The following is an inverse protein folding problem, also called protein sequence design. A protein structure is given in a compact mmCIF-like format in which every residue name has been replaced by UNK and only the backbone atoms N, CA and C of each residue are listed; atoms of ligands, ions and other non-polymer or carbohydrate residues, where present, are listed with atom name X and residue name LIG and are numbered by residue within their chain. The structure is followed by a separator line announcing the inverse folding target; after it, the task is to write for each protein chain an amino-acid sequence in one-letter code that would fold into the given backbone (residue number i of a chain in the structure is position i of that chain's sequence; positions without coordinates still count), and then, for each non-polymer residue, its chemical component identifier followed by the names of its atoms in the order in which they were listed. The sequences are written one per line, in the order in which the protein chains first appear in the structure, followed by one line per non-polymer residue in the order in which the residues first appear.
data_IF_969115298427
#
_entry.id   IF_969115298427
#
_cell.length_a   1.000
_cell.length_b   1.000
_cell.length_c   1.000
_cell.angle_alpha   90.00
_cell.angle_beta   90.00
_cell.angle_gamma   90.00
#
_symmetry.space_group_name_H-M   'P 1'
#
loop_
_entity.id
_entity.type
_entity.pdbx_description
1 polymer ?
#
# COMPACT_ATOMS: atom_id res chain seq x y z
N UNK A 1 67.95 -5.93 -0.89
CA UNK A 1 67.21 -6.61 -2.07
C UNK A 1 67.11 -8.26 -1.71
N UNK A 2 67.22 -9.03 -0.95
CA UNK A 2 67.46 -10.60 -0.69
C UNK A 2 65.89 -10.60 0.22
N UNK A 3 65.60 -9.71 0.35
CA UNK A 3 64.49 -9.97 1.72
C UNK A 3 63.25 -9.90 1.00
N UNK A 4 63.04 -8.49 0.17
CA UNK A 4 61.76 -8.23 -0.66
C UNK A 4 61.32 -9.37 -1.60
N UNK A 5 62.18 -10.42 -2.04
CA UNK A 5 62.21 -11.56 -2.97
C UNK A 5 61.38 -12.82 -2.41
N UNK A 6 61.28 -12.62 -0.71
CA UNK A 6 61.13 -13.78 -0.52
C UNK A 6 59.22 -13.26 0.05
N UNK A 7 59.21 -11.86 0.40
CA UNK A 7 58.04 -11.64 0.29
C UNK A 7 56.81 -11.21 -0.86
N UNK A 8 57.08 -11.45 -1.83
CA UNK A 8 56.79 -11.30 -2.60
C UNK A 8 56.42 -12.65 -3.36
N UNK A 9 57.24 -13.82 -3.27
CA UNK A 9 56.91 -15.20 -3.35
C UNK A 9 55.11 -15.60 -2.48
N UNK A 10 55.99 -15.07 -1.02
CA UNK A 10 54.64 -15.72 -0.24
C UNK A 10 53.44 -14.89 -0.59
N UNK A 11 53.30 -13.94 -1.01
CA UNK A 11 52.05 -13.18 -1.63
C UNK A 11 51.51 -14.00 -2.69
N UNK A 12 52.16 -14.41 -3.96
CA UNK A 12 51.90 -14.65 -5.15
C UNK A 12 51.24 -16.16 -4.64
N UNK A 13 51.67 -16.91 -3.80
CA UNK A 13 51.42 -18.61 -3.23
C UNK A 13 50.22 -17.98 -2.87
N UNK A 14 49.80 -17.35 -1.83
CA UNK A 14 48.42 -16.90 -1.37
C UNK A 14 47.24 -16.79 -2.21
N UNK A 15 47.72 -16.06 -3.51
CA UNK A 15 46.88 -15.79 -4.79
C UNK A 15 45.80 -17.03 -5.05
N UNK A 16 46.65 -18.31 -5.09
CA UNK A 16 46.21 -19.32 -5.36
C UNK A 16 45.17 -19.89 -4.96
N UNK A 17 45.49 -19.86 -3.50
CA UNK A 17 44.40 -20.86 -2.67
C UNK A 17 42.43 -20.43 -3.00
N UNK A 18 42.84 -19.95 -3.51
CA UNK A 18 41.00 -19.71 -4.20
C UNK A 18 40.64 -20.70 -4.98
N UNK A 19 40.83 -22.18 -4.71
CA UNK A 19 39.90 -23.02 -5.50
C UNK A 19 38.48 -22.92 -5.20
N UNK A 20 38.45 -22.13 -6.74
CA UNK A 20 36.69 -21.83 -6.75
C UNK A 20 36.40 -23.62 -7.59
N UNK A 21 35.57 -23.98 -6.23
CA UNK A 21 34.82 -25.32 -6.21
C UNK A 21 33.96 -24.59 -7.51
N UNK A 22 33.91 -25.34 -8.91
CA UNK A 22 32.86 -25.67 -9.91
C UNK A 22 31.73 -26.28 -8.99
N UNK A 23 30.74 -26.12 -8.25
CA UNK A 23 29.57 -26.66 -8.10
C UNK A 23 28.87 -27.29 -9.17
N UNK A 24 28.27 -28.57 -9.15
CA UNK A 24 27.90 -29.20 -10.22
C UNK A 24 26.62 -28.96 -9.29
N UNK A 25 25.79 -28.24 -10.33
CA UNK A 25 24.05 -28.28 -9.99
C UNK A 25 23.55 -29.37 -10.70
N UNK A 26 23.19 -30.17 -9.63
CA UNK A 26 21.84 -31.35 -10.60
C UNK A 26 20.67 -30.70 -10.77
N UNK A 27 19.57 -30.89 -11.68
CA UNK A 27 18.39 -31.09 -11.90
C UNK A 27 17.87 -30.46 -10.67
N UNK A 28 17.47 -31.05 -9.65
CA UNK A 28 16.69 -30.92 -8.89
C UNK A 28 16.89 -29.69 -7.59
N UNK A 29 18.34 -29.59 -7.63
CA UNK A 29 18.51 -28.01 -7.12
C UNK A 29 18.67 -27.01 -7.64
N UNK A 30 18.53 -27.29 -8.80
CA UNK A 30 17.86 -25.92 -9.80
C UNK A 30 16.81 -25.71 -10.37
N UNK A 31 15.50 -26.47 -9.55
CA UNK A 31 14.38 -26.55 -9.50
C UNK A 31 14.41 -25.76 -8.52
N UNK A 32 14.95 -26.32 -7.29
CA UNK A 32 14.64 -26.01 -5.69
C UNK A 32 14.61 -24.57 -5.83
N UNK A 33 16.10 -23.84 -6.11
CA UNK A 33 16.69 -22.25 -6.46
C UNK A 33 15.80 -21.85 -6.92
N UNK A 34 15.16 -22.04 -8.51
CA UNK A 34 14.51 -21.62 -8.85
C UNK A 34 12.80 -21.40 -8.47
N UNK A 35 11.98 -22.28 -7.75
CA UNK A 35 11.13 -22.37 -6.59
C UNK A 35 11.44 -21.15 -5.77
N UNK A 36 12.36 -20.67 -5.35
CA UNK A 36 13.11 -19.99 -4.08
C UNK A 36 13.37 -18.82 -4.29
N UNK A 37 14.25 -18.44 -5.58
CA UNK A 37 14.83 -16.99 -5.94
C UNK A 37 13.99 -16.58 -7.04
N UNK A 38 13.45 -17.35 -7.85
CA UNK A 38 12.86 -16.64 -8.93
C UNK A 38 11.64 -15.37 -9.21
N UNK A 39 12.02 -14.45 -10.03
CA UNK A 39 11.36 -13.38 -9.76
C UNK A 39 9.85 -13.08 -9.98
N UNK A 40 9.80 -14.05 -10.65
CA UNK A 40 8.74 -14.29 -11.49
C UNK A 40 7.59 -15.35 -10.31
N UNK A 41 7.92 -16.11 -9.58
CA UNK A 41 7.37 -17.35 -8.79
C UNK A 41 7.10 -16.07 -7.61
N UNK A 42 8.19 -15.10 -7.09
CA UNK A 42 7.65 -14.31 -6.08
C UNK A 42 6.91 -13.47 -6.08
N UNK A 43 6.80 -12.85 -7.73
CA UNK A 43 5.64 -11.92 -7.83
C UNK A 43 4.20 -12.34 -7.75
N UNK A 44 4.07 -13.72 -8.75
CA UNK A 44 2.59 -14.31 -8.53
C UNK A 44 2.65 -14.77 -7.18
N UNK A 45 3.44 -15.13 -6.15
CA UNK A 45 2.78 -15.09 -4.91
C UNK A 45 2.37 -14.02 -3.83
N UNK A 46 3.10 -13.16 -4.52
CA UNK A 46 2.85 -11.36 -4.13
C UNK A 46 1.39 -10.83 -3.92
N UNK A 47 0.89 -11.30 -5.28
CA UNK A 47 -0.29 -10.84 -6.04
C UNK A 47 -1.53 -11.72 -5.62
N UNK A 48 -1.18 -12.91 -5.13
CA UNK A 48 -2.01 -14.12 -4.15
C UNK A 48 -2.29 -13.13 -2.88
N UNK A 49 -0.62 -12.48 -1.99
CA UNK A 49 -1.22 -12.14 -1.09
C UNK A 49 -2.02 -10.49 -0.97
N UNK A 50 -1.82 -10.17 -2.32
CA UNK A 50 -2.02 -8.55 -2.45
C UNK A 50 -3.87 -9.20 -2.64
N UNK A 51 -4.46 -9.89 -3.19
CA UNK A 51 -5.46 -10.28 -3.62
C UNK A 51 -6.63 -10.50 -2.04
N UNK A 52 -5.56 -11.34 -1.09
CA UNK A 52 -5.97 -11.33 0.05
C UNK A 52 -5.81 -10.30 1.28
N UNK A 53 -5.46 -9.55 1.09
CA UNK A 53 -5.24 -8.36 1.58
C UNK A 53 -6.31 -7.29 1.36
N UNK A 54 -6.49 -6.81 -0.26
CA UNK A 54 -7.90 -6.85 -0.74
C UNK A 54 -9.27 -7.18 -0.39
N UNK A 55 -8.87 -8.49 -0.15
CA UNK A 55 -10.64 -9.15 0.31
C UNK A 55 -11.00 -9.14 1.87
N UNK A 56 -9.43 -8.44 2.54
CA UNK A 56 -9.72 -8.29 4.20
C UNK A 56 -10.01 -6.79 3.92
N UNK A 57 -9.62 -5.85 3.24
CA UNK A 57 -10.17 -4.38 3.05
C UNK A 57 -11.41 -4.38 2.61
N UNK A 58 -11.87 -5.17 2.31
CA UNK A 58 -13.35 -4.88 1.42
C UNK A 58 -14.10 -5.66 2.85
N UNK A 59 -13.78 -6.66 3.67
CA UNK A 59 -14.51 -7.46 5.01
C UNK A 59 -14.74 -5.88 5.84
N UNK A 60 -13.32 -4.85 5.89
CA UNK A 60 -13.17 -3.89 6.76
C UNK A 60 -14.20 -2.96 6.79
N UNK A 61 -15.11 -2.95 5.19
CA UNK A 61 -16.19 -1.50 4.89
C UNK A 61 -17.63 -2.34 5.32
N UNK A 62 -17.50 -3.10 6.14
CA UNK A 62 -18.85 -3.35 6.95
C UNK A 62 -18.63 -3.26 8.80
N UNK A 63 -17.60 -3.21 9.15
CA UNK A 63 -17.36 -2.71 10.37
C UNK A 63 -17.26 -0.98 10.59
N UNK A 64 -17.71 -0.52 12.03
CA UNK A 64 -18.14 0.67 12.25
C UNK A 64 -17.00 1.18 12.14
N UNK A 65 -16.92 2.35 11.29
CA UNK A 65 -15.85 3.72 11.24
C UNK A 65 -16.34 4.65 11.81
N UNK A 66 -15.09 5.24 12.74
CA UNK A 66 -15.34 6.42 13.60
C UNK A 66 -14.59 7.40 12.81
N UNK A 67 -15.24 8.74 12.43
CA UNK A 67 -14.70 9.75 11.91
C UNK A 67 -14.75 10.97 12.83
N UNK A 68 -13.56 11.53 12.77
CA UNK A 68 -13.66 12.70 13.69
C UNK A 68 -12.97 13.86 12.58
N UNK A 69 -13.97 14.77 12.54
CA UNK A 69 -13.18 15.47 11.83
C UNK A 69 -13.54 17.09 12.83
N UNK A 70 -12.16 17.69 12.35
CA UNK A 70 -12.20 19.42 12.96
C UNK A 70 -11.91 19.76 12.02
N UNK A 71 -13.21 21.07 11.90
CA UNK A 71 -12.41 22.78 11.11
C UNK A 71 -12.82 23.75 12.17
N UNK A 72 -11.48 24.56 11.23
CA UNK A 72 -11.37 26.16 12.26
C UNK A 72 -11.41 26.78 11.20
N UNK A 73 -12.38 27.83 11.58
CA UNK A 73 -12.36 28.70 10.47
C UNK A 73 -12.25 30.22 10.91
N UNK A 74 -11.65 31.38 10.53
CA UNK A 74 -11.00 33.05 10.80
C UNK A 74 -11.84 33.27 9.77
N UNK A 75 -13.12 34.14 10.17
CA UNK A 75 -13.30 35.10 9.23
C UNK A 75 -12.72 36.79 9.69
N UNK A 76 -11.85 36.94 8.47
CA UNK A 76 -10.93 38.00 8.60
C UNK A 76 -11.81 39.27 8.73
N UNK A 77 -13.19 39.27 7.80
CA UNK A 77 -14.29 40.41 7.51
C UNK A 77 -15.85 39.72 8.36
N UNK A 78 -16.11 40.18 9.28
CA UNK A 78 -17.58 40.22 9.27
C UNK A 78 -18.38 40.93 8.42
N UNK A 79 -19.16 40.04 7.45
CA UNK A 79 -20.29 40.87 6.41
C UNK A 79 -21.18 41.72 7.77
N UNK A 80 -20.97 43.25 7.22
CA UNK A 80 -22.58 43.65 7.65
C UNK A 80 -23.84 43.51 6.84
N UNK A 81 -24.51 43.65 8.15
CA UNK A 81 -26.69 43.28 7.78
C UNK A 81 -27.04 44.81 7.91
N UNK A 82 -27.88 45.25 6.71
CA UNK A 82 -28.90 46.47 6.64
C UNK A 82 -30.14 46.36 7.48
N UNK A 83 -29.91 47.04 8.56
CA UNK A 83 -31.23 46.72 9.19
C UNK A 83 -31.74 47.91 9.49
N UNK A 84 -33.04 48.05 9.67
CA UNK A 84 -33.56 49.32 9.98
C UNK A 84 -33.65 49.62 11.16
N UNK A 85 -33.46 50.95 11.92
CA UNK A 85 -33.44 51.63 13.17
C UNK A 85 -34.61 51.48 14.03
N UNK A 86 -36.02 51.32 13.26
CA UNK A 86 -36.99 51.08 13.68
C UNK A 86 -37.10 50.21 14.65
N UNK A 87 -36.11 48.74 14.19
CA UNK A 87 -36.18 47.78 14.82
C UNK A 87 -35.48 47.43 16.01
N UNK A 88 -34.83 48.65 17.21
CA UNK A 88 -34.35 48.58 17.83
C UNK A 88 -34.69 49.85 18.87
N UNK A 89 -35.94 50.58 18.19
CA UNK A 89 -36.64 51.71 18.78
C UNK A 89 -36.21 53.06 18.46
N UNK A 90 -35.25 53.09 16.95
CA UNK A 90 -34.52 54.34 16.45
C UNK A 90 -35.86 54.81 15.82
N UNK A 91 -35.93 56.17 14.93
CA UNK A 91 -36.71 56.70 13.85
C UNK A 91 -36.74 56.12 12.76
N UNK A 92 -37.73 55.91 12.33
CA UNK A 92 -38.43 55.56 10.74
C UNK A 92 -37.65 56.13 9.81
N UNK A 93 -36.93 54.95 8.71
CA UNK A 93 -35.99 55.60 7.36
C UNK A 93 -34.64 55.62 8.07
N UNK A 94 -34.52 55.27 9.13
CA UNK A 94 -33.07 55.32 9.43
C UNK A 94 -32.68 53.58 9.30
N UNK A 95 -31.72 53.40 8.21
CA UNK A 95 -30.62 52.41 8.65
C UNK A 95 -29.72 52.26 9.16
N UNK A 96 -29.38 51.03 10.10
CA UNK A 96 -27.51 50.80 10.96
C UNK A 96 -27.00 49.92 10.40
N UNK A 97 -26.33 49.56 9.83
CA UNK A 97 -25.14 48.41 9.75
C UNK A 97 -24.81 47.57 10.67
N UNK A 98 -24.87 46.68 10.92
CA UNK A 98 -24.70 45.94 12.20
C UNK A 98 -24.22 44.18 11.68
N UNK A 99 -23.13 44.09 12.52
CA UNK A 99 -22.55 42.94 12.36
C UNK A 99 -22.90 42.16 13.31
N UNK A 100 -23.44 40.78 12.41
CA UNK A 100 -23.78 39.48 13.68
C UNK A 100 -22.46 38.52 13.07
N UNK A 101 -21.62 38.08 13.81
CA UNK A 101 -21.25 36.83 13.53
C UNK A 101 -19.63 36.97 14.48
N UNK A 102 -19.35 35.72 14.81
CA UNK A 102 -17.65 35.84 15.49
C UNK A 102 -16.38 35.36 14.44
N UNK A 103 -15.45 36.18 15.12
CA UNK A 103 -14.48 35.73 14.52
C UNK A 103 -13.64 34.52 14.01
N UNK A 104 -13.90 33.57 14.89
CA UNK A 104 -13.53 32.57 15.17
C UNK A 104 -14.55 31.66 15.07
N UNK A 105 -14.69 30.34 14.58
CA UNK A 105 -15.35 29.33 14.73
C UNK A 105 -14.29 28.01 14.58
N UNK A 106 -15.19 26.99 15.48
CA UNK A 106 -14.44 26.07 15.94
C UNK A 106 -15.32 24.65 15.60
N UNK A 107 -15.19 24.38 14.58
CA UNK A 107 -16.62 22.96 14.52
C UNK A 107 -15.31 21.80 14.78
N UNK A 108 -16.08 20.69 15.63
CA UNK A 108 -16.10 19.44 16.04
C UNK A 108 -17.10 18.40 15.52
N UNK A 109 -16.78 17.29 14.59
CA UNK A 109 -17.73 16.71 14.34
C UNK A 109 -16.97 14.92 14.48
N UNK A 110 -17.95 14.28 14.70
CA UNK A 110 -17.47 13.14 15.36
C UNK A 110 -18.83 11.86 15.02
N UNK A 111 -18.35 11.29 14.21
CA UNK A 111 -19.68 10.81 13.35
C UNK A 111 -18.91 9.05 12.91
N UNK A 112 -20.31 8.30 13.54
CA UNK A 112 -19.92 6.72 13.57
C UNK A 112 -21.07 6.39 12.29
N UNK A 113 -19.95 5.74 11.45
CA UNK A 113 -21.00 4.89 10.33
C UNK A 113 -20.87 3.15 10.36
N UNK A 114 -21.73 2.92 10.35
CA UNK A 114 -21.93 1.23 10.40
C UNK A 114 -23.05 1.44 8.83
N UNK A 115 -22.56 -0.27 8.06
CA UNK A 115 -22.99 -0.61 6.96
C UNK A 115 -23.67 -1.80 7.28
N UNK A 116 -25.29 -1.71 7.75
CA UNK A 116 -26.05 -2.45 8.57
C UNK A 116 -26.20 -3.69 7.41
N UNK A 117 -26.71 -3.64 6.32
CA UNK A 117 -27.17 -4.41 4.64
C UNK A 117 -26.81 -3.43 3.34
N UNK A 118 -25.83 -4.10 2.64
CA UNK A 118 -25.36 -3.52 1.59
C UNK A 118 -25.31 -4.94 0.44
N UNK A 119 -25.97 -5.12 -0.31
CA UNK A 119 -26.22 -6.04 -1.48
C UNK A 119 -24.96 -5.92 -2.27
N UNK A 120 -24.17 -4.74 -2.73
CA UNK A 120 -23.21 -4.64 -3.43
C UNK A 120 -21.88 -5.59 -2.75
N UNK A 121 -21.86 -5.30 -1.70
CA UNK A 121 -20.42 -5.57 -0.90
C UNK A 121 -20.49 -7.20 -0.67
N UNK A 122 -21.81 -7.66 -0.67
CA UNK A 122 -21.66 -9.20 -0.57
C UNK A 122 -21.50 -10.01 -2.45
N UNK A 123 -22.10 -9.30 -3.24
CA UNK A 123 -21.71 -9.52 -4.40
C UNK A 123 -19.85 -9.24 -4.83
N UNK A 124 -19.30 -7.92 -4.25
CA UNK A 124 -18.54 -8.06 -3.97
C UNK A 124 -17.19 -8.81 -3.47
N UNK A 125 -17.71 -8.99 -2.68
CA UNK A 125 -17.10 -10.92 -1.48
C UNK A 125 -16.98 -11.69 -2.61
N UNK A 126 -18.03 -11.95 -2.85
CA UNK A 126 -18.27 -13.29 -3.90
C UNK A 126 -17.48 -13.22 -5.13
N UNK A 127 -17.57 -12.21 -5.65
CA UNK A 127 -16.08 -12.05 -6.76
C UNK A 127 -15.19 -12.19 -6.71
N UNK A 128 -14.65 -11.17 -5.51
CA UNK A 128 -13.20 -11.12 -4.76
C UNK A 128 -12.96 -12.95 -4.32
N UNK A 129 -13.68 -13.72 -4.01
CA UNK A 129 -13.49 -14.77 -3.54
C UNK A 129 -13.22 -15.95 -5.03
N UNK A 130 -14.35 -15.68 -5.89
CA UNK A 130 -13.49 -16.36 -7.55
C UNK A 130 -12.22 -15.97 -7.95
N UNK A 131 -11.68 -14.60 -7.70
CA UNK A 131 -10.76 -13.72 -7.97
C UNK A 131 -9.41 -14.73 -7.27
N UNK A 132 -9.61 -14.89 -6.25
CA UNK A 132 -8.78 -15.26 -5.16
C UNK A 132 -8.63 -17.19 -5.77
N UNK A 133 -9.42 -17.45 -6.30
CA UNK A 133 -9.17 -18.73 -7.31
C UNK A 133 -8.59 -18.61 -8.37
N UNK A 134 -8.98 -17.70 -8.91
CA UNK A 134 -8.40 -17.48 -10.10
C UNK A 134 -6.18 -16.66 -10.16
N UNK A 135 -5.86 -16.11 -9.34
CA UNK A 135 -4.94 -15.69 -8.93
C UNK A 135 -3.78 -16.96 -8.60
N UNK A 136 -4.61 -17.97 -7.55
CA UNK A 136 -4.09 -18.97 -7.39
C UNK A 136 -3.55 -19.70 -8.42
N UNK A 137 -4.78 -20.15 -9.34
CA UNK A 137 -4.06 -20.96 -10.34
C UNK A 137 -3.29 -20.61 -11.16
N UNK A 138 -3.36 -18.83 -11.52
CA UNK A 138 -2.07 -18.63 -12.25
C UNK A 138 -0.68 -18.00 -11.43
N UNK A 139 -0.61 -18.01 -10.38
CA UNK A 139 0.37 -18.28 -9.53
C UNK A 139 0.85 -20.10 -10.04
N UNK A 140 0.39 -21.01 -9.98
CA UNK A 140 0.61 -22.13 -10.16
C UNK A 140 1.36 -22.54 -11.49
N UNK A 141 0.32 -21.93 -12.27
CA UNK A 141 1.00 -21.65 -13.52
C UNK A 141 2.19 -21.05 -13.73
N UNK A 142 2.29 -19.85 -13.12
CA UNK A 142 3.70 -19.47 -13.40
C UNK A 142 4.87 -19.99 -12.94
N UNK A 143 4.59 -20.79 -11.61
CA UNK A 143 5.81 -22.03 -11.47
C UNK A 143 5.61 -23.37 -12.06
N UNK A 144 4.95 -23.51 -13.01
CA UNK A 144 4.97 -24.66 -13.97
C UNK A 144 5.56 -24.12 -15.16
N UNK A 145 5.77 -22.89 -15.65
CA UNK A 145 6.68 -22.31 -16.80
C UNK A 145 8.17 -21.93 -16.34
N UNK A 146 8.45 -21.45 -15.36
CA UNK A 146 9.49 -21.43 -14.63
C UNK A 146 10.34 -22.52 -14.36
N UNK A 147 10.05 -23.97 -14.12
CA UNK A 147 10.40 -25.17 -13.87
C UNK A 147 10.33 -25.74 -15.61
N UNK A 148 9.53 -25.94 -16.15
CA UNK A 148 9.76 -25.93 -17.89
C UNK A 148 10.80 -25.32 -18.36
N UNK A 149 11.02 -23.63 -18.09
CA UNK A 149 11.99 -23.01 -18.58
C UNK A 149 13.32 -23.79 -18.13
N UNK A 150 13.41 -23.60 -17.01
CA UNK A 150 14.85 -24.38 -16.03
C UNK A 150 15.04 -26.02 -16.43
N UNK A 151 14.33 -26.81 -16.84
CA UNK A 151 14.32 -27.84 -17.10
C UNK A 151 14.99 -28.13 -18.30
N UNK A 152 14.08 -26.88 -19.75
CA UNK A 152 15.11 -26.53 -20.92
C UNK A 152 16.56 -26.53 -20.93
N UNK A 153 16.36 -25.64 -20.19
CA UNK A 153 17.75 -24.86 -19.97
C UNK A 153 19.06 -25.51 -19.76
N UNK A 154 18.26 -26.83 -18.79
CA UNK A 154 19.31 -27.76 -18.34
C UNK A 154 19.92 -28.79 -18.88
N UNK A 155 19.15 -29.47 -20.14
CA UNK A 155 19.31 -29.90 -21.17
C UNK A 155 19.60 -29.57 -22.53
N UNK A 156 19.45 -28.36 -22.58
CA UNK A 156 20.57 -27.77 -23.99
C UNK A 156 21.55 -27.37 -23.87
#
# INVERSE_FOLDING_TARGET
MRKSFKIAGLFLVLFHLNSSRAQVLDLPTCLQMADTANLQIRNANLDVLMNERQREAYLATRMPQLNFNTDYKYNAVIPGQIIPASAFGGPVGVYNTVKFGVPFVLSNNLQLTQILFNSQVNYGLAALKINTELVGTQRDIAIQEVRYQVSNTYFL
#
